data_IF_642105573108
#
_entry.id   IF_642105573108
#
_cell.length_a   1.000
_cell.length_b   1.000
_cell.length_c   1.000
_cell.angle_alpha   90.00
_cell.angle_beta   90.00
_cell.angle_gamma   90.00
#
_symmetry.space_group_name_H-M   'P 1'
#
loop_
_entity.id
_entity.type
_entity.pdbx_description
1 polymer ?
#
# COMPACT_ATOMS: atom_id res chain seq x y z
N UNK A 1 17.77 -19.63 8.82
CA UNK A 1 17.77 -18.00 8.59
C UNK A 1 19.05 -17.32 7.63
N UNK A 2 18.80 -16.93 6.50
CA UNK A 2 19.03 -16.15 5.87
C UNK A 2 20.09 -14.99 5.99
N UNK A 3 21.10 -15.24 6.17
CA UNK A 3 21.69 -13.93 6.41
C UNK A 3 21.58 -12.77 5.38
N UNK A 4 21.42 -11.26 5.33
CA UNK A 4 21.10 -10.72 4.56
C UNK A 4 19.83 -10.71 3.80
N UNK A 5 18.89 -11.65 3.96
CA UNK A 5 17.31 -11.11 3.59
C UNK A 5 17.07 -10.14 3.01
N UNK A 6 16.58 -9.81 1.83
CA UNK A 6 16.27 -8.24 2.13
C UNK A 6 14.64 -8.82 1.11
N UNK A 7 13.51 -8.36 1.73
CA UNK A 7 12.32 -8.31 0.96
C UNK A 7 12.04 -7.68 -0.21
N UNK A 8 11.44 -8.25 -1.16
CA UNK A 8 11.51 -7.39 -2.07
C UNK A 8 10.09 -6.22 -2.07
N UNK A 9 10.84 -4.78 -2.54
CA UNK A 9 9.89 -3.44 -3.34
C UNK A 9 9.39 -3.21 -4.41
N UNK A 10 8.42 -2.66 -4.18
CA UNK A 10 7.71 -2.05 -5.32
C UNK A 10 7.32 -0.76 -4.89
N UNK A 11 7.61 0.22 -6.51
CA UNK A 11 7.67 1.71 -6.15
C UNK A 11 6.35 2.13 -6.83
N UNK A 12 5.72 2.92 -6.66
CA UNK A 12 4.12 3.36 -6.93
C UNK A 12 4.37 4.28 -7.36
N UNK A 13 4.29 5.47 -8.92
CA UNK A 13 4.37 6.73 -9.48
C UNK A 13 3.12 7.10 -9.94
N UNK A 14 2.31 8.56 -8.78
CA UNK A 14 1.36 8.68 -9.47
C UNK A 14 2.01 10.09 -10.76
N UNK A 15 1.58 9.06 -11.99
CA UNK A 15 1.67 10.37 -13.22
C UNK A 15 1.30 12.16 -13.58
N UNK A 16 0.21 12.19 -12.81
CA UNK A 16 -0.89 13.09 -13.08
C UNK A 16 -1.57 13.02 -11.31
N UNK A 17 -1.22 13.88 -10.14
CA UNK A 17 -1.85 13.56 -8.97
C UNK A 17 -2.39 15.21 -8.92
N UNK A 18 -3.92 15.23 -8.34
CA UNK A 18 -4.84 16.48 -8.38
C UNK A 18 -3.82 17.35 -7.01
N UNK A 19 -3.39 18.44 -7.08
CA UNK A 19 -2.92 19.75 -5.93
C UNK A 19 -4.35 19.84 -5.26
N UNK A 20 -3.59 20.30 -3.79
CA UNK A 20 -4.76 20.97 -2.64
C UNK A 20 -5.95 19.98 -2.33
N UNK A 21 -5.82 18.56 -2.35
CA UNK A 21 -6.77 18.16 -2.05
C UNK A 21 -6.87 16.81 -1.58
N UNK A 22 -7.31 16.41 -0.80
CA UNK A 22 -6.80 14.76 0.10
C UNK A 22 -7.61 13.59 -0.63
N UNK A 23 -6.46 13.37 -1.00
CA UNK A 23 -6.55 11.68 -1.49
C UNK A 23 -6.41 10.82 -0.91
N UNK A 24 -7.09 9.77 -0.85
CA UNK A 24 -7.43 8.26 -0.07
C UNK A 24 -6.92 7.02 -0.45
N UNK A 25 -5.65 6.65 -0.84
CA UNK A 25 -4.65 5.84 -1.41
C UNK A 25 -4.97 4.42 -1.18
N UNK A 26 -5.44 3.23 -0.85
CA UNK A 26 -5.32 1.96 -0.71
C UNK A 26 -4.25 1.16 -2.10
N UNK A 27 -3.40 0.53 -1.15
CA UNK A 27 -2.48 -0.69 -2.34
C UNK A 27 -2.72 -1.97 -1.70
N UNK A 28 -3.50 -2.54 -2.73
CA UNK A 28 -3.61 -4.29 -2.48
C UNK A 28 -2.95 -4.85 -2.93
N UNK A 29 -2.24 -5.96 -2.53
CA UNK A 29 -1.24 -7.09 -2.66
C UNK A 29 -2.75 -8.28 -3.40
N UNK A 30 -2.54 -8.55 -4.58
CA UNK A 30 -2.76 -9.87 -4.83
C UNK A 30 -2.32 -11.01 -4.84
N UNK A 31 -2.68 -12.26 -5.00
CA UNK A 31 -2.28 -14.21 -4.73
C UNK A 31 -3.10 -14.22 -4.16
N UNK A 32 -2.96 -15.83 -4.11
CA UNK A 32 -4.25 -17.00 -3.72
C UNK A 32 -3.46 -17.06 -1.90
N UNK A 33 -2.42 -16.81 -1.87
CA UNK A 33 -1.94 -17.00 -0.37
C UNK A 33 -2.20 -15.48 0.57
N UNK A 34 -3.04 -14.89 0.33
CA UNK A 34 -2.70 -13.17 0.71
C UNK A 34 -4.30 -13.38 1.70
N UNK A 35 -4.21 -13.24 2.71
CA UNK A 35 -5.22 -12.55 3.23
C UNK A 35 -5.70 -11.04 2.64
N UNK A 36 -7.18 -11.01 2.59
CA UNK A 36 -7.59 -9.69 2.63
C UNK A 36 -8.59 -9.13 3.67
N UNK A 37 -8.78 -9.72 4.60
CA UNK A 37 -9.96 -9.16 5.28
C UNK A 37 -8.81 -7.88 6.13
N UNK A 38 -10.56 -6.95 5.49
CA UNK A 38 -10.20 -5.59 6.26
C UNK A 38 -10.89 -5.15 7.39
N UNK A 39 -10.59 -5.96 8.31
CA UNK A 39 -10.96 -5.74 10.29
C UNK A 39 -10.36 -4.10 10.43
N UNK A 40 -11.21 -3.76 11.51
CA UNK A 40 -11.26 -2.25 11.83
C UNK A 40 -9.84 -2.39 12.59
N UNK A 41 -9.13 -3.98 13.00
CA UNK A 41 -8.05 -4.13 14.17
C UNK A 41 -6.82 -4.69 12.93
N UNK A 42 -6.88 -4.92 11.65
CA UNK A 42 -6.23 -5.77 10.65
C UNK A 42 -6.24 -5.48 9.32
N UNK A 43 -5.11 -4.26 9.16
CA UNK A 43 -5.72 -4.08 7.65
C UNK A 43 -4.49 -5.21 6.75
N UNK A 44 -4.99 -6.13 6.38
CA UNK A 44 -3.99 -7.69 6.02
C UNK A 44 -4.03 -7.69 4.13
N UNK A 45 -2.98 -7.67 3.61
CA UNK A 45 -2.74 -7.76 2.39
C UNK A 45 -3.00 -6.27 1.56
N UNK A 46 -3.00 -5.00 2.30
CA UNK A 46 -2.78 -4.16 1.77
C UNK A 46 -2.02 -2.75 2.81
N UNK A 47 -2.56 -1.49 2.13
CA UNK A 47 -1.79 -0.74 2.90
C UNK A 47 -2.53 0.29 2.07
N UNK A 48 -2.78 1.16 3.62
CA UNK A 48 -4.01 2.35 3.11
C UNK A 48 -2.81 3.83 3.87
N UNK A 49 -3.06 4.69 2.77
CA UNK A 49 -2.49 6.13 3.29
C UNK A 49 -3.34 7.28 2.64
N UNK A 50 -3.06 8.25 3.52
CA UNK A 50 -3.30 9.99 2.76
C UNK A 50 -2.67 10.58 2.08
N UNK A 51 -2.89 11.15 1.07
CA UNK A 51 -2.00 11.94 0.66
C UNK A 51 -2.35 13.61 -0.26
N UNK A 52 -2.29 14.70 0.21
CA UNK A 52 -1.84 15.92 0.19
C UNK A 52 -0.58 16.06 -0.60
N UNK A 53 -1.11 16.97 -1.90
CA UNK A 53 -0.19 17.30 -2.98
C UNK A 53 0.15 18.99 -2.78
N UNK A 54 1.09 19.79 -2.41
CA UNK A 54 1.13 21.31 -2.20
C UNK A 54 1.26 22.02 -3.87
#
# INVERSE_FOLDING_TARGET
NQDGYRSLLVFVHFKKIETNVLINVECRAYARNIDHNDSLEFIRGSVHFELIVE
#
